data_IF_648306899691
#
_entry.id   IF_648306899691
#
_cell.length_a   1.000
_cell.length_b   1.000
_cell.length_c   1.000
_cell.angle_alpha   90.00
_cell.angle_beta   90.00
_cell.angle_gamma   90.00
#
_symmetry.space_group_name_H-M   'P 1'
#
loop_
_entity.id
_entity.type
_entity.pdbx_description
1 polymer ?
#
# COMPACT_ATOMS: atom_id res chain seq x y z
N UNK A 1 -21.18 -0.25 1.19
CA UNK A 1 -20.23 0.13 0.44
C UNK A 1 -19.62 1.18 1.43
N UNK A 2 -18.62 1.54 1.40
CA UNK A 2 -17.74 2.12 2.61
C UNK A 2 -17.30 3.30 1.83
N UNK A 3 -17.82 3.25 0.93
CA UNK A 3 -17.22 4.69 0.06
C UNK A 3 -16.00 5.01 0.10
N UNK A 4 -15.04 3.83 -0.43
CA UNK A 4 -13.46 3.82 -0.89
C UNK A 4 -13.50 3.81 -2.00
N UNK A 5 -12.16 5.11 -2.33
CA UNK A 5 -11.92 5.22 -3.88
C UNK A 5 -10.63 4.49 -3.81
N UNK A 6 -9.93 4.71 -4.98
CA UNK A 6 -8.70 3.49 -5.40
C UNK A 6 -8.54 4.89 -6.43
N UNK A 7 -6.92 5.03 -6.29
CA UNK A 7 -5.69 5.89 -6.98
C UNK A 7 -4.82 4.25 -7.41
N UNK A 8 -4.60 4.40 -8.71
CA UNK A 8 -3.79 3.90 -8.98
C UNK A 8 -2.72 4.90 -9.74
N UNK A 9 -1.16 4.54 -9.11
CA UNK A 9 -0.17 5.11 -9.22
C UNK A 9 0.81 5.18 -10.29
N UNK A 10 0.63 4.79 -11.95
CA UNK A 10 1.28 4.32 -12.64
C UNK A 10 3.00 4.69 -13.29
N UNK A 11 3.66 4.16 -13.31
CA UNK A 11 5.24 4.33 -13.53
C UNK A 11 5.92 4.54 -15.11
N UNK A 12 4.58 4.86 -15.97
CA UNK A 12 4.54 4.82 -17.10
C UNK A 12 4.88 3.21 -17.65
N UNK A 13 4.06 1.98 -17.59
CA UNK A 13 3.81 0.86 -17.21
C UNK A 13 3.49 0.40 -18.66
N UNK A 14 4.37 -0.73 -19.53
CA UNK A 14 4.31 -0.46 -21.05
C UNK A 14 3.32 -1.63 -21.38
N UNK A 15 2.61 -2.59 -20.01
CA UNK A 15 1.78 -3.46 -20.47
C UNK A 15 0.75 -3.20 -20.29
N UNK A 16 0.05 -2.51 -20.71
CA UNK A 16 -1.11 -1.61 -20.55
C UNK A 16 -1.87 -1.09 -19.06
N UNK A 17 -1.32 -1.22 -18.07
CA UNK A 17 -1.85 -1.25 -16.97
C UNK A 17 -3.03 0.50 -16.84
N UNK A 18 -2.25 1.12 -17.20
CA UNK A 18 -3.38 2.70 -17.15
C UNK A 18 -4.57 2.17 -17.80
N UNK A 19 -3.96 1.97 -19.27
CA UNK A 19 -5.67 1.19 -20.09
C UNK A 19 -6.62 0.75 -19.15
N UNK A 20 -6.27 -0.48 -18.51
CA UNK A 20 -6.68 -1.86 -18.04
C UNK A 20 -7.82 -0.67 -16.74
N UNK A 21 -7.33 0.14 -16.29
CA UNK A 21 -7.55 0.88 -14.89
C UNK A 21 -9.02 1.67 -15.66
N UNK A 22 -8.08 2.47 -17.23
CA UNK A 22 -9.18 3.72 -17.56
C UNK A 22 -10.74 2.34 -18.26
N UNK A 23 -10.57 1.60 -18.39
CA UNK A 23 -11.52 0.54 -19.00
C UNK A 23 -12.24 0.32 -18.06
N UNK A 24 -12.00 0.24 -16.55
CA UNK A 24 -13.44 0.06 -15.48
C UNK A 24 -14.41 0.77 -15.77
N UNK A 25 -15.59 0.47 -15.56
CA UNK A 25 -16.64 1.09 -14.90
C UNK A 25 -17.24 2.04 -14.13
N UNK A 26 -16.40 1.80 -13.08
CA UNK A 26 -16.43 2.82 -11.62
C UNK A 26 -15.24 3.87 -12.13
N UNK A 27 -14.27 3.81 -13.68
CA UNK A 27 -13.39 4.81 -13.90
C UNK A 27 -13.93 6.44 -13.70
N UNK A 28 -12.71 7.28 -12.74
CA UNK A 28 -13.72 8.54 -12.74
C UNK A 28 -14.69 9.12 -11.68
N UNK A 29 -15.00 7.46 -10.91
CA UNK A 29 -16.39 7.94 -9.73
C UNK A 29 -15.66 7.47 -8.53
N UNK A 30 -14.71 6.04 -8.79
CA UNK A 30 -14.36 5.91 -7.56
C UNK A 30 -12.98 5.26 -8.02
N UNK A 31 -12.42 4.54 -8.85
CA UNK A 31 -11.34 4.15 -9.66
C UNK A 31 -10.34 5.21 -10.31
N UNK A 32 -9.38 5.87 -9.73
CA UNK A 32 -8.63 6.73 -10.54
C UNK A 32 -7.24 6.13 -10.80
N UNK A 33 -6.33 7.02 -11.89
CA UNK A 33 -5.13 6.30 -12.51
C UNK A 33 -4.61 7.55 -12.40
N UNK A 34 -3.18 7.62 -12.10
CA UNK A 34 -2.03 8.74 -11.80
C UNK A 34 -1.36 8.10 -13.00
N UNK A 35 -0.74 8.19 -14.36
CA UNK A 35 0.17 7.82 -14.49
C UNK A 35 1.69 9.31 -14.66
N UNK A 36 2.59 8.41 -14.46
CA UNK A 36 4.26 9.22 -14.42
C UNK A 36 4.98 8.88 -15.28
N UNK A 37 5.45 9.83 -15.96
CA UNK A 37 6.53 9.38 -17.25
C UNK A 37 7.19 8.33 -17.61
N UNK A 38 7.62 8.17 -16.40
CA UNK A 38 8.69 7.03 -16.66
C UNK A 38 8.81 6.29 -14.54
N UNK A 39 9.91 4.89 -14.81
CA UNK A 39 10.17 4.53 -13.32
C UNK A 39 10.75 5.94 -12.50
N UNK A 40 9.63 6.50 -11.31
CA UNK A 40 10.47 7.18 -10.75
C UNK A 40 10.55 6.52 -9.75
N UNK A 41 10.45 5.05 -9.12
CA UNK A 41 10.51 4.02 -7.78
C UNK A 41 9.31 4.61 -6.69
N UNK A 42 9.25 3.99 -5.95
CA UNK A 42 7.83 3.31 -5.07
C UNK A 42 7.51 4.77 -3.41
N UNK A 43 8.91 4.92 -3.38
CA UNK A 43 8.76 5.83 -2.30
C UNK A 43 8.42 7.16 -2.97
N UNK A 44 8.53 7.85 -4.65
CA UNK A 44 7.72 9.06 -4.91
C UNK A 44 6.19 8.62 -5.45
N UNK A 45 6.38 6.74 -5.39
CA UNK A 45 4.84 7.04 -6.18
C UNK A 45 3.79 7.25 -4.95
N UNK A 46 4.38 6.73 -4.03
CA UNK A 46 3.75 7.06 -2.45
C UNK A 46 3.46 8.85 -2.43
N UNK A 47 4.48 9.32 -2.46
CA UNK A 47 4.49 10.87 -2.29
C UNK A 47 3.47 11.45 -3.20
N UNK A 48 3.56 10.99 -4.41
CA UNK A 48 2.59 11.70 -5.18
C UNK A 48 1.16 11.00 -4.90
N UNK A 49 0.93 10.05 -4.52
CA UNK A 49 -0.29 9.70 -4.17
C UNK A 49 -0.78 10.05 -2.90
N UNK A 50 0.00 10.37 -1.84
CA UNK A 50 -0.63 11.53 -0.71
C UNK A 50 -0.80 12.52 -1.14
N UNK A 51 -0.19 13.38 -2.01
CA UNK A 51 -0.61 14.51 -2.02
C UNK A 51 -1.81 14.97 -3.14
N UNK A 52 -1.96 13.67 -3.93
CA UNK A 52 -3.40 13.39 -4.63
C UNK A 52 -4.77 13.40 -3.43
N UNK A 53 -4.74 12.56 -2.40
CA UNK A 53 -5.27 12.16 -1.40
C UNK A 53 -5.20 13.63 -0.52
N UNK A 54 -4.81 14.00 -0.38
CA UNK A 54 -4.60 15.21 0.45
C UNK A 54 -5.10 16.69 -0.45
N UNK A 55 -5.32 16.33 -1.63
CA UNK A 55 -5.63 18.01 -2.63
C UNK A 55 -6.91 17.51 -2.22
N UNK A 56 -7.61 16.28 -2.34
CA UNK A 56 -8.58 15.68 -2.04
C UNK A 56 -9.51 15.76 -1.11
N UNK A 57 -8.65 15.84 0.53
CA UNK A 57 -9.53 16.00 1.38
C UNK A 57 -9.41 14.48 2.33
N UNK A 58 -9.39 13.53 1.50
CA UNK A 58 -9.56 12.02 2.04
C UNK A 58 -9.17 12.04 3.60
N UNK A 59 -10.01 11.89 4.95
CA UNK A 59 -9.49 11.58 6.30
C UNK A 59 -8.47 10.57 6.54
N UNK A 60 -8.36 9.43 5.63
CA UNK A 60 -7.95 8.12 5.59
C UNK A 60 -7.37 8.11 4.37
N UNK A 61 -5.88 7.86 4.87
CA UNK A 61 -5.10 6.80 3.51
C UNK A 61 -4.73 5.17 3.81
N UNK A 62 -5.36 4.83 3.03
CA UNK A 62 -4.45 3.55 2.66
C UNK A 62 -3.58 2.71 1.70
N UNK A 63 -2.65 2.24 1.79
CA UNK A 63 -1.63 1.98 1.03
C UNK A 63 -1.44 0.33 0.66
N UNK A 64 -1.25 -0.03 -0.50
CA UNK A 64 -1.22 -1.44 -0.74
C UNK A 64 -0.09 -1.96 -2.12
N UNK A 65 0.44 -2.78 -2.05
CA UNK A 65 0.98 -3.54 -3.80
C UNK A 65 -0.42 -4.36 -4.22
N UNK A 66 -0.20 -4.13 -5.20
CA UNK A 66 -1.38 -4.52 -6.38
C UNK A 66 -1.32 -6.15 -7.09
N UNK A 67 -0.58 -6.88 -6.27
CA UNK A 67 -0.02 -7.89 -6.35
C UNK A 67 -0.92 -8.81 -5.99
N UNK A 68 -1.74 -8.68 -4.50
CA UNK A 68 -2.41 -9.54 -3.65
C UNK A 68 -1.78 -9.85 -2.48
N UNK A 69 -0.16 -9.60 -2.32
CA UNK A 69 0.29 -9.97 -1.21
C UNK A 69 -0.17 -9.19 0.01
N UNK A 70 -1.17 -8.14 0.24
CA UNK A 70 -1.94 -7.41 0.71
C UNK A 70 -3.22 -8.15 0.40
N UNK A 71 -4.15 -8.78 1.37
CA UNK A 71 -5.83 -9.02 1.55
C UNK A 71 -6.11 -7.60 1.36
N UNK A 72 -6.83 -7.13 0.11
CA UNK A 72 -8.29 -6.16 0.68
C UNK A 72 -8.93 -6.36 1.16
N UNK A 73 -9.37 -7.97 1.74
CA UNK A 73 -10.06 -8.55 3.28
C UNK A 73 -10.06 -7.80 4.39
N UNK A 74 -8.42 -7.39 4.53
CA UNK A 74 -8.08 -6.98 5.70
C UNK A 74 -8.66 -5.29 5.95
N UNK A 75 -9.07 -4.28 4.52
CA UNK A 75 -9.34 -3.71 4.92
C UNK A 75 -10.44 -2.86 6.17
N UNK A 76 -11.30 -3.72 6.20
CA UNK A 76 -12.93 -3.18 7.00
C UNK A 76 -11.65 -3.42 8.35
N UNK A 77 -11.08 -4.38 8.97
CA UNK A 77 -10.27 -4.67 10.33
C UNK A 77 -9.59 -3.19 10.27
N UNK A 78 -8.40 -2.57 9.09
CA UNK A 78 -7.96 -1.64 9.56
C UNK A 78 -8.47 -0.02 9.48
N UNK A 79 -9.84 -0.31 8.84
CA UNK A 79 -10.83 0.94 8.86
C UNK A 79 -11.65 0.52 10.03
N UNK A 80 -11.71 -0.02 11.05
CA UNK A 80 -12.52 -0.26 12.21
C UNK A 80 -10.79 0.33 13.51
N UNK A 81 -9.76 -0.21 13.09
CA UNK A 81 -8.54 0.01 13.88
C UNK A 81 -8.03 1.67 14.23
N UNK A 82 -8.22 2.27 13.02
CA UNK A 82 -8.00 3.59 12.46
C UNK A 82 -8.74 4.17 13.30
N UNK A 83 -9.59 4.01 13.82
CA UNK A 83 -10.75 4.67 14.40
C UNK A 83 -10.02 5.34 16.60
N UNK A 84 -9.25 4.55 16.58
CA UNK A 84 -8.38 4.36 17.91
C UNK A 84 -7.22 4.67 17.68
N UNK A 85 -6.36 4.96 16.32
CA UNK A 85 -5.02 5.24 16.03
C UNK A 85 -4.55 6.07 15.19
N UNK A 86 -3.87 6.90 15.27
CA UNK A 86 -3.45 8.02 13.94
C UNK A 86 -2.49 7.01 12.91
N UNK A 87 -2.15 5.95 12.94
CA UNK A 87 -1.74 4.94 12.24
C UNK A 87 -1.86 3.07 12.48
N UNK A 88 -2.17 2.44 11.85
CA UNK A 88 -1.94 1.35 11.57
C UNK A 88 -1.33 0.35 10.73
N UNK A 89 -0.40 -0.71 11.24
CA UNK A 89 -0.11 -1.53 9.84
C UNK A 89 -0.09 -2.74 10.07
N UNK A 90 -0.17 -3.34 8.33
CA UNK A 90 0.14 -4.82 8.73
C UNK A 90 1.29 -4.97 9.45
N UNK A 91 1.12 -6.48 10.20
CA UNK A 91 2.20 -6.83 10.24
C UNK A 91 2.21 -8.77 10.32
N UNK A 92 3.86 -8.79 9.97
CA UNK A 92 3.71 -10.26 9.20
C UNK A 92 3.87 -10.94 10.61
N UNK A 93 4.34 -10.35 11.82
CA UNK A 93 5.01 -10.42 12.99
C UNK A 93 4.23 -10.43 14.01
N UNK A 94 2.67 -9.94 13.74
CA UNK A 94 2.39 -9.30 15.33
C UNK A 94 1.57 -10.96 16.39
N UNK A 95 1.61 -12.00 15.49
CA UNK A 95 1.21 -12.98 16.08
C UNK A 95 1.84 -14.13 15.79
N UNK A 96 2.96 -14.12 15.65
CA UNK A 96 3.97 -14.93 14.99
C UNK A 96 4.32 -14.65 13.51
N UNK A 97 4.86 -15.68 12.94
CA UNK A 97 5.40 -15.64 11.75
C UNK A 97 4.42 -16.29 10.66
N UNK A 98 3.50 -15.48 10.03
CA UNK A 98 2.72 -15.39 8.64
C UNK A 98 2.86 -15.81 7.57
N UNK A 99 4.63 -15.92 7.08
CA UNK A 99 5.08 -15.76 5.36
C UNK A 99 4.52 -16.74 5.15
N UNK A 100 4.22 -17.41 4.24
CA UNK A 100 4.01 -18.65 3.39
C UNK A 100 5.09 -18.79 1.84
N UNK A 101 6.14 -19.63 2.29
CA UNK A 101 6.73 -20.27 1.00
C UNK A 101 8.24 -19.43 0.97
N UNK A 102 8.50 -18.76 2.09
CA UNK A 102 9.84 -18.30 2.00
C UNK A 102 11.34 -19.33 2.52
N UNK A 103 12.26 -18.66 2.15
CA UNK A 103 13.16 -19.84 2.27
C UNK A 103 13.60 -19.54 3.74
N UNK A 104 14.16 -20.11 4.36
CA UNK A 104 14.64 -19.68 5.70
C UNK A 104 15.51 -18.26 5.91
N UNK A 105 16.80 -18.57 4.38
CA UNK A 105 17.18 -17.55 4.69
C UNK A 105 16.84 -15.93 4.17
N UNK A 106 16.17 -16.61 3.75
CA UNK A 106 15.10 -15.23 3.47
C UNK A 106 13.89 -14.42 5.07
N UNK A 107 13.47 -15.37 5.55
CA UNK A 107 13.13 -15.05 7.31
C UNK A 107 13.82 -14.44 7.88
N UNK A 108 15.11 -14.81 7.93
CA UNK A 108 16.36 -14.62 9.11
C UNK A 108 16.75 -13.17 9.11
N UNK A 109 16.76 -12.99 7.07
CA UNK A 109 17.39 -11.88 6.88
C UNK A 109 16.17 -10.53 7.19
N UNK A 110 15.20 -10.95 7.01
CA UNK A 110 13.99 -9.79 7.48
C UNK A 110 13.89 -9.57 8.60
N UNK A 111 13.66 -10.52 9.37
CA UNK A 111 13.76 -10.41 10.86
C UNK A 111 15.31 -9.56 11.69
N UNK A 112 16.19 -9.67 11.06
CA UNK A 112 17.76 -9.36 11.32
C UNK A 112 17.26 -8.02 10.95
N UNK A 113 16.79 -7.81 9.91
CA UNK A 113 16.60 -6.20 8.97
C UNK A 113 15.48 -5.08 9.93
N UNK A 114 14.86 -5.84 10.21
CA UNK A 114 13.77 -5.21 11.38
C UNK A 114 14.37 -4.76 12.50
N UNK A 115 14.94 -5.78 13.59
CA UNK A 115 16.05 -5.76 14.80
C UNK A 115 17.15 -4.77 14.42
N UNK A 116 17.74 -4.41 13.49
CA UNK A 116 18.91 -4.09 12.94
C UNK A 116 17.94 -2.14 12.47
N UNK A 117 16.74 -1.85 11.99
CA UNK A 117 16.57 -0.52 11.78
C UNK A 117 15.73 -0.07 13.27
N UNK A 118 15.05 -1.33 14.33
CA UNK A 118 14.50 -0.80 15.59
C UNK A 118 15.89 -0.01 16.35
N UNK A 119 17.22 -0.88 15.92
CA UNK A 119 18.32 -0.13 16.93
C UNK A 119 18.77 1.18 16.77
N UNK A 120 18.91 1.62 15.18
CA UNK A 120 19.09 2.28 14.20
C UNK A 120 18.47 3.72 14.85
N UNK A 121 17.00 3.42 14.42
CA UNK A 121 15.88 4.39 14.40
C UNK A 121 15.52 4.95 15.72
N UNK A 122 15.58 3.98 16.75
CA UNK A 122 14.78 4.18 17.95
C UNK A 122 13.21 3.78 18.20
N UNK A 123 12.86 3.30 16.73
CA UNK A 123 11.56 3.02 16.21
C UNK A 123 10.80 2.05 16.94
N UNK A 124 9.88 1.43 17.08
CA UNK A 124 9.02 0.47 18.15
C UNK A 124 9.04 -0.82 17.61
#
# INVERSE_FOLDING_TARGET
>A
DAGLDVLVVDDGSPDGTAQAVRALPEFGQRVFVMERAHKMGLGSAYIAGFRWALERRYPLVFEMDADFSHSPESLPEFLQTIEAADLVLGSRYLNGVTVVNWPLSRLILSVGANVYARLVTGLP
#
